data_IF_250205408750
#
_entry.id   IF_250205408750
#
_cell.length_a   1.000
_cell.length_b   1.000
_cell.length_c   1.000
_cell.angle_alpha   90.00
_cell.angle_beta   90.00
_cell.angle_gamma   90.00
#
_symmetry.space_group_name_H-M   'P 1'
#
loop_
_entity.id
_entity.type
_entity.pdbx_description
1 polymer ?
#
# COMPACT_ATOMS: atom_id res chain seq x y z
N UNK A 1 -34.56 -24.32 -21.02
CA UNK A 1 -33.22 -24.54 -20.62
C UNK A 1 -32.96 -24.23 -19.14
N UNK A 2 -32.03 -25.30 -18.35
CA UNK A 2 -31.43 -24.49 -17.10
C UNK A 2 -30.24 -23.70 -17.09
N UNK A 3 -30.35 -22.13 -16.66
CA UNK A 3 -29.54 -21.56 -16.67
C UNK A 3 -28.58 -22.05 -15.98
N UNK A 4 -27.24 -22.44 -15.96
CA UNK A 4 -25.98 -22.77 -15.37
C UNK A 4 -26.09 -21.63 -14.27
N UNK A 5 -26.27 -22.17 -13.19
CA UNK A 5 -25.83 -21.09 -11.96
C UNK A 5 -24.48 -19.85 -11.89
N UNK A 6 -24.51 -19.41 -12.48
CA UNK A 6 -23.14 -18.36 -11.96
C UNK A 6 -22.69 -18.71 -10.86
N UNK A 7 -21.36 -18.99 -10.41
CA UNK A 7 -20.97 -19.11 -8.91
C UNK A 7 -20.88 -17.23 -8.74
N UNK A 8 -20.74 -17.31 -7.36
CA UNK A 8 -21.06 -16.15 -6.77
C UNK A 8 -19.23 -15.58 -6.60
N UNK A 9 -19.42 -14.07 -6.95
CA UNK A 9 -17.80 -13.40 -7.21
C UNK A 9 -17.35 -13.41 -6.08
N UNK A 10 -17.55 -14.28 -4.95
CA UNK A 10 -16.47 -14.53 -3.90
C UNK A 10 -15.82 -15.86 -4.32
N UNK A 11 -16.27 -17.06 -5.35
CA UNK A 11 -15.89 -18.11 -5.63
C UNK A 11 -15.48 -18.05 -6.95
N UNK A 12 -15.43 -16.96 -8.16
CA UNK A 12 -15.16 -16.43 -8.89
C UNK A 12 -13.29 -16.50 -8.80
N UNK A 13 -13.58 -15.34 -7.62
CA UNK A 13 -11.97 -14.95 -7.64
C UNK A 13 -11.12 -15.79 -7.03
N UNK A 14 -11.63 -17.24 -6.13
CA UNK A 14 -11.01 -17.57 -5.53
C UNK A 14 -10.59 -18.54 -6.36
N UNK A 15 -11.44 -19.14 -7.32
CA UNK A 15 -10.95 -19.79 -8.40
C UNK A 15 -9.95 -19.26 -9.26
N UNK A 16 -9.78 -17.71 -9.84
CA UNK A 16 -9.44 -16.82 -10.87
C UNK A 16 -7.56 -17.39 -10.01
N UNK A 17 -7.84 -17.42 -8.57
CA UNK A 17 -6.28 -16.70 -7.92
C UNK A 17 -5.33 -18.42 -7.97
N UNK A 18 -7.03 -19.68 -7.39
CA UNK A 18 -6.21 -20.96 -7.85
C UNK A 18 -5.80 -21.28 -8.97
N UNK A 19 -6.30 -20.59 -10.21
CA UNK A 19 -5.84 -21.16 -11.69
C UNK A 19 -4.43 -20.24 -11.79
N UNK A 20 -4.22 -19.40 -11.38
CA UNK A 20 -2.92 -18.55 -11.76
C UNK A 20 -2.20 -18.91 -10.78
N UNK A 21 -2.18 -19.50 -9.58
CA UNK A 21 -1.30 -20.21 -8.76
C UNK A 21 -0.52 -21.28 -9.47
N UNK A 22 -1.99 -21.78 -10.09
CA UNK A 22 -1.60 -23.26 -10.76
C UNK A 22 -0.40 -23.22 -11.92
N UNK A 23 -0.99 -22.07 -13.04
CA UNK A 23 0.44 -21.80 -13.89
C UNK A 23 1.73 -21.32 -13.45
N UNK A 24 1.83 -20.72 -12.26
CA UNK A 24 2.74 -20.12 -11.65
C UNK A 24 3.59 -21.41 -11.52
N UNK A 25 3.01 -22.52 -10.48
CA UNK A 25 3.69 -23.70 -10.25
C UNK A 25 4.31 -24.56 -11.02
N UNK A 26 3.32 -24.32 -12.66
CA UNK A 26 4.24 -25.34 -13.89
C UNK A 26 4.94 -24.01 -14.76
N UNK A 27 5.28 -23.14 -14.07
CA UNK A 27 6.52 -22.28 -14.70
C UNK A 27 5.98 -21.86 -15.60
N UNK A 28 4.68 -21.37 -16.26
CA UNK A 28 4.08 -20.30 -17.57
C UNK A 28 4.14 -19.01 -17.11
N UNK A 29 4.78 -18.22 -17.50
CA UNK A 29 5.18 -17.22 -17.71
C UNK A 29 4.91 -16.26 -16.20
N UNK A 30 5.70 -16.87 -15.60
CA UNK A 30 6.13 -16.49 -14.15
C UNK A 30 5.44 -15.45 -13.70
N UNK A 31 6.71 -14.30 -14.42
CA UNK A 31 6.53 -12.47 -14.10
C UNK A 31 5.06 -12.44 -14.08
N UNK A 32 4.46 -12.48 -15.56
CA UNK A 32 3.16 -12.04 -15.64
C UNK A 32 1.85 -12.31 -15.00
N UNK A 33 2.38 -13.84 -14.60
CA UNK A 33 1.38 -14.16 -13.83
C UNK A 33 1.49 -14.07 -11.93
N UNK A 34 2.30 -14.04 -11.88
CA UNK A 34 2.94 -13.15 -10.54
C UNK A 34 1.89 -12.01 -10.30
N UNK A 35 2.16 -10.57 -11.51
CA UNK A 35 1.58 -9.50 -11.80
C UNK A 35 0.08 -9.88 -11.40
N UNK A 36 -0.35 -10.59 -11.85
CA UNK A 36 -1.92 -11.11 -12.36
C UNK A 36 -2.19 -11.58 -10.73
N UNK A 37 -1.31 -12.69 -10.13
CA UNK A 37 -2.04 -12.87 -8.69
C UNK A 37 -1.74 -11.90 -7.87
N UNK A 38 -1.31 -10.96 -7.73
CA UNK A 38 -1.01 -9.67 -6.66
C UNK A 38 -1.96 -8.64 -6.77
N UNK A 39 -2.63 -8.44 -8.23
CA UNK A 39 -3.86 -7.77 -8.45
C UNK A 39 -4.83 -8.49 -8.23
N UNK A 40 -5.47 -9.83 -8.28
CA UNK A 40 -5.73 -10.65 -7.84
C UNK A 40 -6.08 -10.51 -6.25
N UNK A 41 -4.85 -10.58 -5.42
CA UNK A 41 -4.99 -10.78 -4.28
C UNK A 41 -5.22 -9.46 -3.13
N UNK A 42 -5.47 -7.83 -4.38
CA UNK A 42 -5.77 -6.73 -3.79
C UNK A 42 -7.42 -6.96 -3.75
N UNK A 43 -7.85 -7.18 -4.70
CA UNK A 43 -9.17 -7.49 -4.95
C UNK A 43 -9.73 -8.36 -3.96
N UNK A 44 -8.90 -9.40 -3.69
CA UNK A 44 -9.16 -9.89 -2.89
C UNK A 44 -9.43 -9.82 -1.06
N UNK A 45 -8.35 -9.29 -1.22
CA UNK A 45 -8.42 -8.11 0.27
C UNK A 45 -9.57 -7.36 0.41
N UNK A 46 -10.15 -6.93 -0.67
CA UNK A 46 -10.78 -4.98 -0.25
C UNK A 46 -12.55 -6.02 -0.09
N UNK A 47 -12.67 -7.22 -0.99
CA UNK A 47 -13.81 -8.34 -1.03
C UNK A 47 -13.97 -8.36 0.44
N UNK A 48 -12.85 -9.05 1.51
CA UNK A 48 -13.28 -9.69 2.31
C UNK A 48 -12.71 -8.30 3.72
N UNK A 49 -12.31 -7.26 3.40
CA UNK A 49 -12.34 -5.68 3.95
C UNK A 49 -14.18 -6.04 4.56
N UNK A 50 -14.83 -5.97 3.67
CA UNK A 50 -16.61 -5.67 4.05
C UNK A 50 -16.42 -4.25 3.99
N UNK A 51 -15.75 -3.67 3.73
CA UNK A 51 -15.78 -2.06 3.60
C UNK A 51 -16.83 -0.96 3.17
N UNK A 52 -17.31 -2.13 1.84
CA UNK A 52 -18.84 -1.74 1.48
C UNK A 52 -19.63 -2.26 1.90
N UNK A 53 -20.15 -3.30 3.04
CA UNK A 53 -21.33 -3.66 3.82
C UNK A 53 -21.32 -2.75 4.78
N UNK A 54 -22.60 -1.98 5.08
CA UNK A 54 -23.20 -1.19 5.72
C UNK A 54 -23.39 -1.64 7.35
N UNK A 55 -24.40 -2.86 6.72
CA UNK A 55 -24.98 -3.47 8.07
C UNK A 55 -24.39 -4.60 8.73
N UNK A 56 -24.41 -4.48 10.26
CA UNK A 56 -23.67 -5.02 10.76
C UNK A 56 -24.25 -7.05 10.78
N UNK A 57 -25.18 -7.50 10.92
CA UNK A 57 -25.75 -8.39 10.50
C UNK A 57 -25.13 -9.22 9.38
N UNK A 58 -25.59 -8.25 8.15
CA UNK A 58 -24.67 -8.49 6.81
C UNK A 58 -23.43 -8.34 6.56
N UNK A 59 -22.45 -7.83 7.75
CA UNK A 59 -21.23 -7.95 7.87
C UNK A 59 -20.71 -9.30 8.49
N UNK A 60 -21.82 -9.14 9.59
CA UNK A 60 -21.42 -10.85 10.59
C UNK A 60 -21.34 -12.29 9.87
N UNK A 61 -22.40 -12.17 8.73
CA UNK A 61 -22.77 -13.44 7.84
C UNK A 61 -21.82 -13.67 6.99
N UNK A 62 -20.83 -12.47 6.62
CA UNK A 62 -20.30 -12.73 5.11
C UNK A 62 -18.78 -12.48 5.90
N UNK A 63 -18.19 -11.84 7.19
CA UNK A 63 -16.95 -12.29 7.71
C UNK A 63 -16.75 -13.55 7.86
N UNK A 64 -18.20 -14.39 8.61
CA UNK A 64 -17.64 -15.92 9.11
C UNK A 64 -17.59 -16.57 7.11
N UNK A 65 -18.35 -16.26 6.40
CA UNK A 65 -18.51 -16.74 5.05
C UNK A 65 -17.40 -17.08 4.58
N UNK A 66 -16.64 -15.81 4.48
CA UNK A 66 -15.53 -15.68 3.26
C UNK A 66 -14.19 -16.08 4.72
N UNK A 67 -14.17 -15.56 5.79
CA UNK A 67 -13.07 -16.30 6.59
C UNK A 67 -12.60 -17.60 6.95
N UNK A 68 -14.35 -18.17 7.27
CA UNK A 68 -14.48 -19.47 8.19
C UNK A 68 -14.75 -20.63 7.50
N UNK A 69 -15.98 -19.93 6.90
CA UNK A 69 -16.88 -21.10 6.45
C UNK A 69 -15.82 -22.36 4.72
N UNK A 70 -15.84 -21.62 4.22
CA UNK A 70 -14.86 -21.94 2.90
C UNK A 70 -15.95 -21.64 1.68
N UNK A 71 -16.26 -20.34 2.05
CA UNK A 71 -17.51 -20.00 0.88
C UNK A 71 -18.82 -21.00 1.05
N UNK A 72 -19.08 -21.59 2.08
CA UNK A 72 -20.28 -22.61 2.30
C UNK A 72 -21.60 -21.96 3.32
N UNK A 73 -22.41 -22.03 2.34
CA UNK A 73 -23.50 -21.11 2.91
C UNK A 73 -24.14 -21.96 4.42
N UNK A 74 -24.22 -23.60 4.18
CA UNK A 74 -24.56 -24.16 5.29
C UNK A 74 -23.79 -23.85 6.50
N UNK A 75 -22.36 -23.90 5.92
CA UNK A 75 -21.62 -24.25 7.24
C UNK A 75 -21.50 -22.69 8.24
N UNK A 76 -21.58 -21.62 7.07
CA UNK A 76 -22.39 -20.64 8.24
C UNK A 76 -23.29 -20.45 8.82
N UNK A 77 -24.42 -21.06 8.27
CA UNK A 77 -25.63 -21.00 8.82
C UNK A 77 -25.46 -21.99 10.31
N UNK A 78 -24.83 -22.85 9.88
CA UNK A 78 -25.36 -24.10 10.68
C UNK A 78 -23.66 -23.04 12.20
N UNK A 79 -22.93 -22.31 12.37
CA UNK A 79 -21.93 -21.59 13.08
C UNK A 79 -22.72 -20.14 13.74
N UNK A 80 -23.59 -19.88 12.86
CA UNK A 80 -24.20 -18.41 13.72
C UNK A 80 -25.91 -19.15 14.66
N UNK A 81 -26.10 -20.07 14.29
CA UNK A 81 -27.29 -20.78 15.09
C UNK A 81 -28.59 -20.21 14.00
N UNK A 82 -28.32 -19.95 12.31
CA UNK A 82 -29.54 -19.91 11.78
C UNK A 82 -30.01 -21.02 10.99
N UNK A 83 -31.17 -21.21 11.43
CA UNK A 83 -31.83 -22.68 11.28
C UNK A 83 -32.36 -22.52 9.62
N UNK A 84 -32.42 -21.10 8.80
CA UNK A 84 -32.59 -21.46 8.00
C UNK A 84 -31.52 -20.88 6.83
N UNK A 85 -31.07 -21.40 5.88
CA UNK A 85 -29.60 -21.48 5.23
C UNK A 85 -29.72 -20.59 3.91
N UNK A 86 -31.34 -20.19 3.74
CA UNK A 86 -31.65 -19.34 2.62
C UNK A 86 -31.29 -18.31 3.13
N UNK A 87 -31.46 -17.59 4.41
CA UNK A 87 -30.99 -16.35 4.83
C UNK A 87 -29.59 -15.78 4.43
N UNK A 88 -28.84 -16.87 4.21
CA UNK A 88 -27.60 -16.84 4.27
C UNK A 88 -27.12 -16.42 2.93
N UNK A 89 -27.78 -17.38 1.86
CA UNK A 89 -28.04 -17.69 0.31
C UNK A 89 -27.76 -16.31 -0.01
N UNK A 90 -29.63 -16.19 0.35
CA UNK A 90 -29.47 -14.75 -0.27
C UNK A 90 -28.46 -13.25 -0.20
N UNK A 91 -28.15 -13.20 1.67
CA UNK A 91 -27.20 -12.43 1.85
C UNK A 91 -26.29 -12.90 1.14
N UNK A 92 -25.26 -13.74 0.85
CA UNK A 92 -24.28 -14.02 0.09
C UNK A 92 -24.54 -13.22 -1.83
N UNK A 93 -25.97 -13.60 -2.09
CA UNK A 93 -26.19 -13.49 -3.41
C UNK A 93 -26.55 -12.04 -3.74
N UNK A 94 -27.00 -11.31 -2.47
CA UNK A 94 -27.14 -9.45 -2.95
C UNK A 94 -26.15 -8.72 -2.86
N UNK A 95 -25.05 -9.68 -1.80
CA UNK A 95 -23.85 -8.81 -1.63
C UNK A 95 -22.63 -8.95 -3.06
N UNK A 96 -23.19 -10.69 -3.51
CA UNK A 96 -22.30 -10.64 -4.55
C UNK A 96 -22.61 -10.11 -5.50
N UNK A 97 -23.79 -9.82 -6.10
CA UNK A 97 -24.47 -9.10 -7.12
C UNK A 97 -23.87 -7.61 -7.08
N UNK A 98 -24.24 -7.07 -6.35
CA UNK A 98 -23.91 -5.88 -5.68
C UNK A 98 -21.89 -5.81 -6.26
N UNK A 99 -21.41 -6.41 -5.47
CA UNK A 99 -19.73 -6.52 -5.95
C UNK A 99 -19.34 -7.07 -7.33
N UNK A 100 -20.14 -7.91 -8.22
CA UNK A 100 -19.80 -8.30 -9.49
C UNK A 100 -20.11 -6.91 -10.28
N UNK A 101 -21.07 -5.56 -9.66
CA UNK A 101 -20.89 -4.45 -10.21
C UNK A 101 -19.82 -3.90 -10.60
N UNK A 102 -18.83 -3.59 -9.79
CA UNK A 102 -17.77 -3.12 -9.25
C UNK A 102 -15.91 -3.99 -9.74
N UNK A 103 -16.50 -5.23 -9.62
CA UNK A 103 -15.28 -5.80 -9.83
C UNK A 103 -15.11 -6.81 -10.98
N UNK A 104 -16.12 -7.40 -11.39
CA UNK A 104 -16.17 -8.30 -12.90
C UNK A 104 -15.64 -7.79 -13.98
N UNK A 105 -15.48 -6.47 -14.57
CA UNK A 105 -14.82 -6.12 -15.43
C UNK A 105 -13.23 -5.79 -14.77
N UNK A 106 -12.94 -5.40 -14.09
CA UNK A 106 -11.59 -5.48 -13.61
C UNK A 106 -10.73 -6.97 -13.33
N UNK A 107 -11.86 -7.81 -13.14
CA UNK A 107 -11.24 -9.56 -12.63
C UNK A 107 -11.08 -9.73 -14.26
N UNK A 108 -12.03 -9.38 -15.30
CA UNK A 108 -11.76 -10.02 -15.98
C UNK A 108 -10.59 -10.01 -17.06
N UNK A 109 -9.89 -8.59 -17.20
CA UNK A 109 -8.95 -7.77 -17.60
C UNK A 109 -7.26 -8.26 -16.72
N UNK A 110 -7.70 -8.40 -16.12
CA UNK A 110 -6.95 -8.93 -15.61
C UNK A 110 -6.48 -10.51 -15.38
N UNK A 111 -7.31 -10.98 -16.12
CA UNK A 111 -7.35 -12.51 -16.13
C UNK A 111 -7.23 -12.98 -17.92
N UNK A 112 -7.78 -12.05 -18.54
CA UNK A 112 -7.35 -11.73 -19.96
C UNK A 112 -5.89 -10.89 -20.49
N UNK A 113 -5.50 -10.41 -19.56
CA UNK A 113 -4.12 -9.50 -20.09
C UNK A 113 -2.98 -10.50 -19.85
N UNK A 114 -2.13 -9.78 -21.50
CA UNK A 114 -1.20 -10.63 -22.01
C UNK A 114 0.20 -9.47 -22.28
N UNK A 115 -0.04 -8.65 -21.24
CA UNK A 115 1.19 -7.82 -20.47
C UNK A 115 0.95 -7.18 -19.37
N UNK A 116 1.94 -6.80 -18.92
CA UNK A 116 1.61 -5.73 -17.67
C UNK A 116 1.00 -4.27 -17.35
N UNK A 117 0.84 -3.70 -18.63
CA UNK A 117 -0.14 -2.56 -18.74
C UNK A 117 -1.14 -2.79 -18.35
N UNK A 118 -1.85 -3.76 -19.31
CA UNK A 118 -3.37 -4.32 -19.13
C UNK A 118 -3.49 -4.66 -18.02
N UNK A 119 -2.84 -5.36 -17.09
CA UNK A 119 -2.93 -5.63 -16.05
C UNK A 119 -3.11 -4.28 -14.73
N UNK A 120 -1.98 -3.46 -14.91
CA UNK A 120 -2.07 -1.54 -14.24
C UNK A 120 -3.03 -1.06 -14.75
N UNK A 121 -4.06 -1.65 -16.06
CA UNK A 121 -5.18 -0.29 -16.24
C UNK A 121 -6.28 -0.98 -15.80
N UNK A 122 -6.59 -2.34 -15.45
CA UNK A 122 -7.48 -2.72 -15.01
C UNK A 122 -7.31 -3.09 -13.33
N UNK A 123 -6.45 -2.90 -12.89
CA UNK A 123 -6.53 -3.04 -10.95
C UNK A 123 -6.22 -1.26 -11.12
N UNK A 124 -6.21 -0.18 -12.09
CA UNK A 124 -6.27 1.18 -11.70
C UNK A 124 -7.67 1.37 -11.56
N UNK A 125 -8.53 0.90 -13.07
CA UNK A 125 -10.12 0.98 -13.13
C UNK A 125 -10.78 0.46 -11.56
N UNK A 126 -10.27 -0.91 -11.17
CA UNK A 126 -10.78 -1.39 -10.02
C UNK A 126 -10.71 -0.37 -8.79
N UNK A 127 -9.07 0.23 -8.43
CA UNK A 127 -9.25 0.95 -7.33
C UNK A 127 -10.23 2.79 -7.42
N UNK A 128 -10.43 2.87 -8.57
CA UNK A 128 -11.00 4.36 -9.15
C UNK A 128 -12.77 3.57 -8.92
N UNK A 129 -13.16 2.45 -8.98
CA UNK A 129 -14.48 2.31 -9.12
C UNK A 129 -15.22 2.11 -7.58
N UNK A 130 -14.19 1.70 -6.99
CA UNK A 130 -13.78 1.29 -5.42
C UNK A 130 -13.97 2.22 -4.18
N UNK A 131 -13.23 3.07 -5.36
CA UNK A 131 -12.39 4.92 -4.37
C UNK A 131 -11.64 4.25 -3.66
N UNK A 132 -11.10 3.50 -4.18
CA UNK A 132 -9.37 2.79 -3.26
C UNK A 132 -8.52 3.49 -3.60
N UNK A 133 -8.41 4.73 -4.69
CA UNK A 133 -7.14 5.40 -4.69
C UNK A 133 -6.59 6.27 -3.01
N UNK A 134 -5.44 5.57 -2.57
CA UNK A 134 -4.93 5.50 -1.97
C UNK A 134 -3.54 6.19 -2.11
N UNK A 135 -3.40 7.60 -3.01
CA UNK A 135 -2.43 7.86 -3.65
C UNK A 135 -1.33 8.29 -2.25
N UNK A 136 -1.09 7.81 -0.82
CA UNK A 136 -0.36 7.77 -0.07
C UNK A 136 -0.17 6.73 -0.13
N UNK A 137 -0.30 5.63 -0.54
CA UNK A 137 0.58 4.23 -1.01
C UNK A 137 1.57 4.45 -1.83
N UNK A 138 2.13 5.44 -2.43
CA UNK A 138 3.13 6.10 -3.15
C UNK A 138 4.20 6.56 -2.76
N UNK A 139 3.72 7.36 -1.36
CA UNK A 139 4.61 7.98 -0.40
C UNK A 139 5.09 7.44 0.88
N UNK A 140 6.28 7.30 1.26
CA UNK A 140 6.44 6.64 3.10
C UNK A 140 5.85 6.78 4.09
N UNK A 141 5.68 5.98 4.80
CA UNK A 141 4.82 6.09 6.04
C UNK A 141 4.63 7.53 6.47
N UNK A 142 3.87 8.01 7.89
CA UNK A 142 3.70 9.22 8.17
C UNK A 142 3.57 10.04 7.86
N UNK A 143 4.18 10.23 5.72
CA UNK A 143 3.90 11.59 5.47
C UNK A 143 2.62 12.05 4.73
N UNK A 144 1.82 11.12 5.17
CA UNK A 144 -0.03 11.83 4.88
C UNK A 144 0.12 13.02 5.63
N UNK A 145 0.25 13.01 6.92
CA UNK A 145 -0.09 13.92 7.59
C UNK A 145 0.63 15.60 7.21
N UNK A 146 1.45 15.68 6.66
CA UNK A 146 2.18 16.74 6.44
C UNK A 146 1.41 17.66 4.81
N UNK A 147 1.03 16.47 3.98
CA UNK A 147 0.56 17.45 3.00
C UNK A 147 -0.93 17.61 3.41
N UNK A 148 -1.69 18.82 2.37
CA UNK A 148 -3.02 19.31 2.27
C UNK A 148 -3.55 18.18 2.47
N UNK A 149 -4.61 19.22 2.34
CA UNK A 149 -5.87 17.71 2.25
C UNK A 149 -6.37 18.07 0.67
N UNK A 150 -6.49 16.70 -0.10
CA UNK A 150 -6.60 16.08 -1.73
C UNK A 150 -7.90 17.23 -2.33
N UNK A 151 -7.52 17.89 -3.04
CA UNK A 151 -8.45 18.62 -3.65
C UNK A 151 -8.17 18.85 -5.25
N UNK A 152 -8.80 18.77 -6.36
CA UNK A 152 -8.91 18.92 -7.74
C UNK A 152 -9.25 20.06 -8.41
N UNK A 153 -8.35 20.78 -8.76
CA UNK A 153 -8.73 22.20 -9.43
C UNK A 153 -8.68 22.29 -10.75
N UNK A 154 -9.91 22.37 -11.49
CA UNK A 154 -9.62 22.56 -12.86
C UNK A 154 -8.64 23.61 -13.89
N UNK A 155 -8.28 24.41 -12.73
CA UNK A 155 -7.70 25.74 -13.43
C UNK A 155 -6.14 25.35 -13.75
N UNK A 156 -5.92 23.79 -13.02
CA UNK A 156 -4.28 24.18 -12.25
C UNK A 156 -3.66 22.72 -13.28
N UNK A 157 -2.96 23.04 -14.32
CA UNK A 157 -2.63 22.19 -14.80
C UNK A 157 -1.43 21.36 -14.47
N UNK A 158 -0.93 19.89 -14.66
CA UNK A 158 -0.20 19.22 -14.49
C UNK A 158 1.25 19.50 -14.75
N UNK A 159 1.60 20.72 -15.78
CA UNK A 159 2.60 21.43 -16.01
C UNK A 159 3.19 22.20 -15.03
N UNK A 160 2.06 23.43 -14.50
CA UNK A 160 1.97 24.15 -13.50
C UNK A 160 2.94 23.44 -12.06
N UNK A 161 2.33 22.15 -11.71
CA UNK A 161 2.43 21.52 -10.48
C UNK A 161 3.96 21.10 -10.67
N UNK A 162 4.85 21.40 -11.75
CA UNK A 162 6.42 20.67 -11.66
C UNK A 162 6.94 21.01 -10.61
N UNK A 163 7.05 22.01 -9.80
CA UNK A 163 7.78 22.45 -8.80
C UNK A 163 7.27 21.78 -7.32
N UNK A 164 6.15 21.38 -7.67
CA UNK A 164 5.46 20.48 -5.97
C UNK A 164 5.55 18.95 -6.46
N UNK A 165 5.54 18.59 -7.82
CA UNK A 165 6.21 17.10 -8.11
C UNK A 165 7.45 17.01 -7.71
N UNK A 166 8.24 17.89 -7.82
CA UNK A 166 9.84 17.66 -8.08
C UNK A 166 10.22 17.69 -6.17
N UNK A 167 9.06 18.16 -5.71
CA UNK A 167 9.53 18.27 -4.20
C UNK A 167 8.73 17.44 -3.09
N UNK A 168 7.83 16.62 -4.45
CA UNK A 168 7.01 15.79 -3.49
C UNK A 168 8.00 14.34 -4.01
N UNK A 169 8.61 13.59 -4.66
CA UNK A 169 9.13 12.92 -5.68
C UNK A 169 10.12 12.57 -4.34
N UNK A 170 11.38 13.11 -3.98
CA UNK A 170 12.16 12.60 -2.59
C UNK A 170 11.38 11.40 -1.68
N UNK A 171 10.02 11.87 -1.31
CA UNK A 171 9.48 11.54 -0.29
C UNK A 171 8.36 9.92 -0.76
N UNK A 172 8.67 9.52 -1.99
CA UNK A 172 8.21 8.51 -2.63
C UNK A 172 8.77 7.66 -2.35
N UNK A 173 8.37 5.89 -2.38
CA UNK A 173 9.27 4.59 -1.55
C UNK A 173 9.57 3.97 -3.04
N UNK A 174 9.35 4.26 -4.30
CA UNK A 174 10.54 4.27 -5.31
C UNK A 174 12.06 5.19 -5.18
N UNK A 175 11.34 6.24 -4.99
CA UNK A 175 12.65 6.88 -5.20
C UNK A 175 13.91 6.77 -4.00
N UNK A 176 13.23 6.41 -2.67
CA UNK A 176 14.21 6.61 -2.00
C UNK A 176 14.55 4.91 -1.96
N UNK A 177 14.31 3.87 -2.27
CA UNK A 177 14.35 2.92 -2.78
C UNK A 177 15.54 2.94 -3.76
N UNK A 178 15.30 3.50 -4.97
CA UNK A 178 16.62 3.71 -5.85
C UNK A 178 17.90 4.34 -5.13
N UNK A 179 17.05 5.46 -4.27
CA UNK A 179 18.43 6.04 -3.88
C UNK A 179 19.33 5.33 -3.05
N UNK A 180 18.89 4.88 -2.21
CA UNK A 180 18.91 3.79 -0.93
C UNK A 180 19.64 2.45 -1.52
N UNK A 181 19.54 2.28 -3.07
CA UNK A 181 20.09 1.49 -3.49
C UNK A 181 21.19 1.47 -4.32
N UNK A 182 21.66 2.79 -4.75
CA UNK A 182 22.35 2.85 -6.00
C UNK A 182 23.47 3.86 -5.24
N UNK A 183 23.14 5.10 -4.07
CA UNK A 183 24.31 5.94 -4.09
C UNK A 183 24.48 5.95 -2.33
N UNK A 184 23.80 5.20 -1.77
CA UNK A 184 24.35 4.84 -0.73
C UNK A 184 24.84 3.70 -0.23
N UNK A 185 26.40 3.62 0.72
CA UNK A 185 26.70 2.39 1.51
C UNK A 185 26.27 1.74 2.46
N UNK A 186 25.13 0.62 2.24
CA UNK A 186 24.43 0.12 3.45
C UNK A 186 25.47 -0.15 4.87
N UNK A 187 26.28 -0.07 4.91
CA UNK A 187 27.15 -0.57 5.95
C UNK A 187 27.13 0.52 6.48
N UNK A 188 27.07 2.23 5.70
CA UNK A 188 27.48 3.18 6.48
C UNK A 188 25.80 3.76 7.09
N UNK A 189 25.19 3.86 6.35
CA UNK A 189 23.86 3.99 6.58
C UNK A 189 23.57 3.18 7.86
N UNK A 190 23.86 1.59 7.83
CA UNK A 190 23.31 0.49 9.07
C UNK A 190 24.17 1.30 10.72
N UNK A 191 25.58 1.72 10.45
CA UNK A 191 26.35 2.23 11.45
C UNK A 191 25.51 3.81 12.23
N UNK A 192 25.27 4.25 11.14
CA UNK A 192 24.21 5.53 11.46
C UNK A 192 23.38 5.23 12.25
N UNK A 193 22.42 4.11 11.37
CA UNK A 193 20.96 3.78 12.34
C UNK A 193 21.34 2.93 13.69
N UNK A 194 22.54 2.89 13.59
CA UNK A 194 22.92 2.61 14.98
C UNK A 194 23.37 3.16 15.99
N UNK A 195 23.91 4.51 15.57
CA UNK A 195 23.89 5.38 16.42
C UNK A 195 22.94 6.22 17.10
N UNK A 196 21.96 6.40 16.08
CA UNK A 196 20.69 6.55 16.28
C UNK A 196 19.77 5.98 17.30
N UNK A 197 19.72 4.72 17.08
CA UNK A 197 18.86 3.26 17.72
C UNK A 197 19.32 2.51 18.96
N UNK A 198 20.92 3.14 19.36
CA UNK A 198 21.11 2.20 20.44
C UNK A 198 21.98 3.30 21.52
N UNK A 199 22.45 2.73 22.25
CA UNK A 199 23.88 2.94 22.75
C UNK A 199 25.19 3.10 22.61
N UNK A 200 25.36 2.52 20.95
CA UNK A 200 26.62 2.67 20.40
C UNK A 200 27.37 3.31 19.53
N UNK A 201 28.54 3.75 19.68
CA UNK A 201 29.53 4.71 19.19
C UNK A 201 29.31 5.73 20.67
N UNK A 202 30.29 7.00 20.39
CA UNK A 202 30.77 8.07 21.60
C UNK A 202 29.41 8.48 21.99
N UNK A 203 29.89 9.48 22.91
CA UNK A 203 28.73 10.14 23.68
C UNK A 203 28.31 11.48 22.48
N UNK A 204 29.51 12.47 22.25
CA UNK A 204 29.34 12.98 21.21
C UNK A 204 28.94 12.80 19.77
N UNK A 205 29.49 11.52 19.12
CA UNK A 205 28.93 11.08 17.93
C UNK A 205 27.24 11.07 17.95
N UNK A 206 26.28 10.08 19.11
CA UNK A 206 25.39 10.13 19.24
C UNK A 206 24.64 11.85 19.50
N UNK A 207 25.09 12.56 19.85
CA UNK A 207 24.41 13.99 20.51
C UNK A 207 24.64 14.76 19.07
N UNK A 208 25.63 14.35 17.93
CA UNK A 208 26.21 14.87 16.33
C UNK A 208 24.66 14.37 16.31
N UNK A 209 24.23 13.77 16.02
CA UNK A 209 23.36 13.13 15.06
C UNK A 209 22.15 12.97 15.86
N UNK A 210 22.02 13.26 16.99
CA UNK A 210 20.47 13.54 17.12
C UNK A 210 20.33 14.83 17.14
N UNK A 211 20.95 15.72 17.57
CA UNK A 211 20.83 17.04 17.08
C UNK A 211 20.94 17.46 15.77
N UNK A 212 21.37 16.57 14.89
CA UNK A 212 21.30 17.14 12.96
C UNK A 212 19.50 16.71 12.99
N UNK A 213 18.90 15.19 13.26
CA UNK A 213 17.42 14.53 13.33
C UNK A 213 16.34 15.49 13.58
N UNK A 214 16.99 16.33 15.05
CA UNK A 214 15.93 17.27 15.73
C UNK A 214 15.91 18.51 15.04
N UNK A 215 16.57 18.89 14.69
CA UNK A 215 16.45 20.13 13.33
C UNK A 215 17.68 21.23 14.17
N UNK A 216 18.75 20.88 15.05
CA UNK A 216 19.01 21.93 15.53
C UNK A 216 19.74 22.55 14.67
N UNK A 217 20.45 21.98 13.59
CA UNK A 217 21.35 22.87 12.89
C UNK A 217 20.37 23.11 11.29
N UNK A 218 19.04 23.07 11.53
CA UNK A 218 18.09 23.40 10.52
C UNK A 218 18.19 24.89 10.56
N UNK A 219 18.13 25.72 11.08
CA UNK A 219 17.79 27.10 10.76
C UNK A 219 19.21 28.08 11.02
N UNK A 220 19.28 29.19 10.40
CA UNK A 220 20.42 30.39 10.34
C UNK A 220 20.29 30.97 11.62
N UNK A 221 20.95 31.76 12.04
CA UNK A 221 21.10 33.25 13.38
C UNK A 221 19.28 33.72 13.29
N UNK A 222 18.95 33.91 11.82
CA UNK A 222 17.91 35.20 11.40
C UNK A 222 16.86 34.30 11.24
N UNK A 223 16.81 32.61 11.35
CA UNK A 223 15.36 31.71 11.49
C UNK A 223 15.60 31.29 10.28
N UNK A 224 16.50 31.49 8.77
CA UNK A 224 15.64 30.87 7.67
C UNK A 224 16.64 29.22 7.80
N UNK A 225 15.71 28.47 6.82
CA UNK A 225 16.11 27.18 6.87
C UNK A 225 17.18 26.84 5.64
N UNK A 226 17.92 25.90 6.48
CA UNK A 226 19.31 25.55 5.86
C UNK A 226 18.79 24.15 4.91
N UNK A 227 20.22 24.48 4.25
CA UNK A 227 19.71 23.18 3.30
C UNK A 227 20.51 21.89 4.11
N UNK A 228 20.12 20.71 3.31
CA UNK A 228 20.42 19.47 3.98
C UNK A 228 22.11 19.25 4.15
N UNK A 229 22.44 19.58 3.18
CA UNK A 229 24.23 19.18 2.93
C UNK A 229 24.76 20.22 4.30
N UNK A 230 24.16 21.81 4.36
CA UNK A 230 24.81 22.51 5.01
C UNK A 230 24.48 22.15 6.22
N UNK A 231 23.14 21.66 6.73
CA UNK A 231 22.80 21.00 8.24
C UNK A 231 24.27 20.11 8.93
N UNK A 232 24.50 18.85 7.76
CA UNK A 232 25.40 17.93 7.88
C UNK A 232 26.85 18.56 8.13
N UNK A 233 27.18 19.35 7.45
CA UNK A 233 28.74 20.49 7.43
C UNK A 233 28.73 21.33 8.96
N UNK A 234 27.36 21.34 9.11
CA UNK A 234 27.26 22.12 10.66
C UNK A 234 27.67 21.49 11.71
N UNK A 235 26.75 19.88 11.40
CA UNK A 235 26.80 18.91 12.49
C UNK A 235 28.43 18.17 12.54
N UNK A 236 28.92 18.31 11.73
CA UNK A 236 30.34 18.31 11.92
C UNK A 236 31.08 19.39 12.63
N UNK A 237 31.00 20.50 12.03
CA UNK A 237 31.84 21.33 12.96
C UNK A 237 31.37 21.43 13.96
N UNK A 238 30.43 21.26 14.75
CA UNK A 238 30.21 20.96 16.09
C UNK A 238 30.82 20.08 17.19
N UNK A 239 30.76 19.05 15.81
CA UNK A 239 31.50 17.53 16.44
C UNK A 239 32.71 17.59 16.61
N UNK A 240 33.30 18.47 15.55
CA UNK A 240 34.97 18.53 15.76
C UNK A 240 35.48 18.96 16.79
N UNK A 241 34.38 20.65 17.43
CA UNK A 241 35.17 21.33 18.16
C UNK A 241 34.44 20.67 19.36
N UNK A 242 33.87 19.88 19.70
CA UNK A 242 33.77 19.37 20.96
C UNK A 242 35.12 18.45 21.30
N UNK A 243 36.02 17.70 20.38
CA UNK A 243 37.65 17.61 20.95
C UNK A 243 38.07 18.26 21.90
N UNK A 244 38.34 18.13 23.21
CA UNK A 244 39.51 19.17 24.06
C UNK A 244 40.74 18.93 23.49
N UNK A 245 41.14 18.23 22.25
CA UNK A 245 42.52 18.63 21.49
C UNK A 245 42.72 18.95 20.22
N UNK A 246 41.47 19.74 19.46
CA UNK A 246 41.86 20.66 18.49
C UNK A 246 42.29 22.03 18.50
N UNK A 247 42.87 22.63 19.82
CA UNK A 247 43.65 23.59 19.74
C UNK A 247 44.94 23.53 18.88
#
# INVERSE_FOLDING_TARGET
>A
MKQLHKPNIFREIRNSIEIIRGQIEVKLDVELNQEKLDALKEISRYTKSLSYVKHGDTKKRLDYYLKMSHLNCRTTAAALGIENTNVIEQTVKYVSDKLSVLIAEPMNGIMQSTDSVTIADAITHFRIVTKQERPMEYFLQGFSSMLPQQKYEQKISLLDCRKEIAILLPFSKIFVEAILGSQCDNSKLAHVLSILSSRNGSVVDREAVSRLFKGDFSKTAEGETRRAMTQVNQMFQWWHDQNPYND
#
